data_IF_849906158940
#
_entry.id   IF_849906158940
#
_cell.length_a   1.000
_cell.length_b   1.000
_cell.length_c   1.000
_cell.angle_alpha   90.00
_cell.angle_beta   90.00
_cell.angle_gamma   90.00
#
_symmetry.space_group_name_H-M   'P 1'
#
loop_
_entity.id
_entity.type
_entity.pdbx_description
1 polymer ?
#
# COMPACT_ATOMS: atom_id res chain seq x y z
N UNK A 1 25.08 -12.52 4.92
CA UNK A 1 24.63 -10.85 3.87
C UNK A 1 23.00 -11.16 3.72
N UNK A 2 23.11 -12.82 2.77
CA UNK A 2 21.37 -12.72 3.15
C UNK A 2 20.61 -13.19 3.45
N UNK A 3 20.95 -13.81 4.86
CA UNK A 3 20.34 -14.22 5.68
C UNK A 3 19.92 -13.11 6.31
N UNK A 4 19.96 -12.18 6.47
CA UNK A 4 19.46 -10.69 6.92
C UNK A 4 18.10 -10.13 5.98
N UNK A 5 18.44 -10.40 4.64
CA UNK A 5 17.62 -9.99 4.25
C UNK A 5 15.89 -10.93 4.32
N UNK A 6 16.21 -12.33 3.94
CA UNK A 6 15.29 -13.29 4.09
C UNK A 6 14.97 -12.84 5.69
N UNK A 7 15.63 -12.90 6.43
CA UNK A 7 14.88 -12.55 8.09
C UNK A 7 14.31 -11.12 7.80
N UNK A 8 14.67 -10.48 7.34
CA UNK A 8 13.34 -9.03 7.03
C UNK A 8 12.22 -9.19 6.24
N UNK A 9 12.53 -9.71 5.23
CA UNK A 9 11.71 -10.45 4.33
C UNK A 9 10.25 -11.28 5.41
N UNK A 10 10.58 -11.97 5.79
CA UNK A 10 10.47 -12.75 6.74
C UNK A 10 9.32 -12.05 7.76
N UNK A 11 9.90 -11.42 8.39
CA UNK A 11 9.52 -10.74 9.35
C UNK A 11 8.45 -9.77 9.22
N UNK A 12 8.37 -9.05 7.68
CA UNK A 12 7.30 -8.12 7.33
C UNK A 12 6.39 -8.39 6.74
N UNK A 13 6.73 -10.04 5.80
CA UNK A 13 5.48 -10.47 5.07
C UNK A 13 5.21 -11.63 5.89
N UNK A 14 5.62 -12.05 7.03
CA UNK A 14 5.01 -13.31 7.35
C UNK A 14 4.32 -12.65 8.92
N UNK A 15 4.82 -11.85 9.64
CA UNK A 15 4.56 -11.48 10.77
C UNK A 15 2.95 -10.42 10.89
N UNK A 16 3.39 -9.58 9.44
CA UNK A 16 2.44 -8.77 8.94
C UNK A 16 1.64 -8.67 7.72
N UNK A 17 0.98 -10.02 7.69
CA UNK A 17 0.02 -10.74 6.78
C UNK A 17 -1.50 -10.49 7.06
N UNK A 18 -1.57 -9.41 8.09
CA UNK A 18 -2.57 -8.54 8.05
C UNK A 18 -2.40 -7.49 7.22
N UNK A 19 -1.98 -6.83 6.80
CA UNK A 19 -1.70 -5.80 5.93
C UNK A 19 -1.76 -6.31 4.57
N UNK A 20 -1.48 -7.52 3.74
CA UNK A 20 -1.52 -8.07 3.02
C UNK A 20 -2.86 -8.63 1.93
N UNK A 21 -3.73 -9.17 3.41
CA UNK A 21 -4.85 -9.56 3.51
C UNK A 21 -6.48 -8.21 3.70
N UNK A 22 -6.20 -7.51 4.26
CA UNK A 22 -6.91 -6.13 4.81
C UNK A 22 -6.77 -5.63 3.71
N UNK A 23 -5.85 -4.71 2.59
CA UNK A 23 -5.74 -4.43 1.59
C UNK A 23 -6.03 -4.84 0.40
N UNK A 24 -6.19 -6.55 0.07
CA UNK A 24 -5.94 -7.27 -0.76
C UNK A 24 -7.10 -8.39 -0.72
N UNK A 25 -7.73 -8.19 0.26
CA UNK A 25 -9.02 -9.07 0.20
C UNK A 25 -9.92 -9.35 -0.92
N UNK A 26 -10.17 -7.92 -1.35
CA UNK A 26 -11.36 -7.32 -2.02
C UNK A 26 -10.50 -7.79 -3.87
N UNK A 27 -9.82 -7.41 -3.93
CA UNK A 27 -9.28 -7.79 -5.69
C UNK A 27 -8.72 -9.39 -5.31
N UNK A 28 -8.44 -9.50 -4.12
CA UNK A 28 -8.33 -11.37 -4.55
C UNK A 28 -9.44 -12.40 -4.78
N UNK A 29 -10.84 -12.00 -3.98
CA UNK A 29 -12.06 -12.44 -4.02
C UNK A 29 -12.58 -12.64 -5.68
N UNK A 30 -12.51 -11.50 -6.54
CA UNK A 30 -12.43 -10.92 -7.79
C UNK A 30 -11.68 -11.60 -8.85
N UNK A 31 -10.45 -12.39 -8.56
CA UNK A 31 -9.68 -12.61 -9.23
C UNK A 31 -8.88 -14.37 -9.18
N UNK A 32 -9.61 -14.86 -7.98
CA UNK A 32 -9.15 -16.08 -7.51
C UNK A 32 -9.45 -17.26 -8.97
N UNK A 33 -9.71 -17.15 -9.52
CA UNK A 33 -10.30 -17.97 -10.86
C UNK A 33 -9.54 -18.29 -12.01
N UNK A 34 -8.69 -16.80 -12.02
CA UNK A 34 -7.88 -16.89 -13.56
C UNK A 34 -6.29 -15.60 -13.21
N UNK A 35 -5.54 -16.41 -13.52
CA UNK A 35 -4.58 -16.09 -13.09
C UNK A 35 -3.60 -14.64 -13.99
N UNK A 36 -4.38 -14.95 -15.29
CA UNK A 36 -4.07 -13.67 -16.40
C UNK A 36 -4.83 -12.35 -15.98
N UNK A 37 -6.16 -12.80 -15.70
CA UNK A 37 -6.47 -11.33 -14.69
C UNK A 37 -5.95 -10.84 -13.54
N UNK A 38 -5.34 -11.52 -12.50
CA UNK A 38 -4.56 -11.30 -11.87
C UNK A 38 -3.43 -10.31 -11.68
N UNK A 39 -2.68 -10.33 -12.94
CA UNK A 39 -1.63 -9.85 -13.31
C UNK A 39 -2.17 -8.34 -13.52
N UNK A 40 -3.17 -8.23 -14.36
CA UNK A 40 -3.47 -6.94 -15.17
C UNK A 40 -4.05 -5.98 -14.05
N UNK A 41 -4.68 -6.77 -12.90
CA UNK A 41 -5.32 -5.98 -11.48
C UNK A 41 -4.76 -5.74 -10.98
N UNK A 42 -3.22 -6.79 -10.34
CA UNK A 42 -2.22 -6.23 -9.61
C UNK A 42 -1.20 -5.07 -9.77
N UNK A 43 -0.88 -5.23 -11.37
CA UNK A 43 -0.39 -3.81 -12.03
C UNK A 43 -1.10 -2.48 -12.00
N UNK A 44 -2.46 -2.52 -11.83
CA UNK A 44 -3.24 -1.03 -12.04
C UNK A 44 -3.18 -0.94 -10.69
N UNK A 45 -3.63 -1.60 -9.72
CA UNK A 45 -3.66 -1.20 -8.43
C UNK A 45 -2.15 -0.56 -8.03
N UNK A 46 -0.91 -1.12 -8.36
CA UNK A 46 -0.04 -0.47 -8.11
C UNK A 46 0.82 0.67 -8.84
N UNK A 47 -0.06 1.04 -9.87
CA UNK A 47 0.09 2.42 -10.16
C UNK A 47 -1.42 3.21 -9.66
N UNK A 48 -1.54 3.12 -9.67
CA UNK A 48 -3.03 4.16 -9.21
C UNK A 48 -1.98 4.37 -7.70
N UNK A 49 -1.69 3.46 -6.53
CA UNK A 49 -0.86 3.19 -5.81
C UNK A 49 -0.08 4.06 -5.50
N UNK A 50 1.00 4.29 -6.28
CA UNK A 50 2.18 5.00 -6.54
C UNK A 50 1.65 6.49 -6.90
N UNK A 51 0.67 6.74 -7.84
CA UNK A 51 0.44 7.99 -8.04
C UNK A 51 -0.03 8.47 -6.66
N UNK A 52 -1.06 7.71 -6.01
CA UNK A 52 -1.83 8.40 -4.90
C UNK A 52 -0.70 8.68 -3.93
N UNK A 53 -0.10 7.92 -3.65
CA UNK A 53 0.97 8.33 -2.61
C UNK A 53 1.59 9.32 -3.11
N UNK A 54 2.26 9.84 -4.30
CA UNK A 54 2.74 10.81 -5.08
C UNK A 54 2.29 12.22 -4.51
N UNK A 55 0.76 12.18 -4.81
CA UNK A 55 -0.13 13.69 -5.11
C UNK A 55 -0.07 13.68 -3.32
N UNK A 56 -0.88 12.79 -2.74
CA UNK A 56 -0.84 12.76 -1.29
C UNK A 56 0.54 13.23 -0.41
N UNK A 57 1.48 13.32 -0.67
CA UNK A 57 2.57 13.48 -0.09
C UNK A 57 3.09 15.08 -0.41
N UNK A 58 2.92 15.24 -1.61
CA UNK A 58 3.42 16.51 -2.17
C UNK A 58 2.03 17.80 -1.31
N UNK A 59 0.30 17.38 -1.33
CA UNK A 59 -0.33 17.90 -0.77
C UNK A 59 -0.30 17.63 1.33
N UNK A 60 0.16 16.92 1.49
CA UNK A 60 0.71 16.84 2.88
C UNK A 60 2.06 18.16 3.44
N UNK A 61 2.97 17.94 2.85
CA UNK A 61 4.14 18.73 3.07
C UNK A 61 3.78 20.26 2.35
N UNK A 62 2.58 20.62 1.21
CA UNK A 62 2.46 22.22 0.84
C UNK A 62 1.44 21.88 1.89
N UNK A 63 0.20 21.94 2.17
CA UNK A 63 -1.23 22.47 2.56
C UNK A 63 -0.95 22.14 3.51
N UNK A 64 -0.94 20.89 3.92
CA UNK A 64 -0.70 20.67 5.21
C UNK A 64 -0.49 21.40 6.86
N UNK A 65 1.11 21.77 6.16
CA UNK A 65 1.84 22.19 7.20
C UNK A 65 2.39 23.18 6.96
N UNK A 66 1.71 24.33 5.89
CA UNK A 66 1.62 25.27 5.88
C UNK A 66 0.47 26.22 6.64
N UNK A 67 -0.67 25.08 6.24
CA UNK A 67 -1.68 25.96 6.55
C UNK A 67 -2.27 25.35 8.57
N UNK A 68 -1.24 24.80 8.85
CA UNK A 68 -1.85 23.90 10.77
C UNK A 68 -3.14 23.28 10.44
N UNK A 69 -3.37 22.43 9.51
CA UNK A 69 -5.02 21.90 9.63
C UNK A 69 -4.55 20.50 9.57
N UNK A 70 -3.65 20.41 10.51
CA UNK A 70 -2.85 18.97 10.95
C UNK A 70 -4.20 17.60 11.38
N UNK A 71 -5.77 18.67 11.47
CA UNK A 71 -6.55 17.57 11.85
C UNK A 71 -8.00 16.93 10.74
N UNK A 72 -7.40 17.42 9.90
CA UNK A 72 -8.06 16.95 8.39
C UNK A 72 -6.80 15.38 7.91
N UNK A 73 -6.00 15.17 8.27
CA UNK A 73 -5.35 14.11 7.86
C UNK A 73 -5.66 13.10 8.59
N UNK A 74 -6.22 12.12 7.79
CA UNK A 74 -6.92 10.78 8.01
C UNK A 74 -5.31 9.81 8.09
N UNK A 75 -4.10 10.32 7.95
CA UNK A 75 -3.06 9.52 8.43
C UNK A 75 -2.55 9.43 10.39
N UNK A 76 -3.32 10.48 11.06
CA UNK A 76 -2.83 10.28 12.45
C UNK A 76 -3.72 10.01 13.34
N UNK A 77 -4.49 8.79 12.86
CA UNK A 77 -5.19 7.78 14.21
C UNK A 77 -4.17 6.25 14.03
#
# INVERSE_FOLDING_TARGET
MSDYLLMAVGAILVNNILLAQYLGCCPFVGVSKQMDTAVGMTGGVVFVLTLAGLITWTIDAYLLRYFDLVYLNERNM
#
